data_IF_117439466777
#
_entry.id   IF_117439466777
#
_cell.length_a   1.000
_cell.length_b   1.000
_cell.length_c   1.000
_cell.angle_alpha   90.00
_cell.angle_beta   90.00
_cell.angle_gamma   90.00
#
_symmetry.space_group_name_H-M   'P 1'
#
loop_
_entity.id
_entity.type
_entity.pdbx_description
1 polymer ?
#
# COMPACT_ATOMS: atom_id res chain seq x y z
N UNK A 1 19.43 -14.89 -3.74
CA UNK A 1 17.85 -14.71 -4.44
C UNK A 1 18.00 -15.40 -5.78
N UNK A 2 16.54 -15.83 -5.83
CA UNK A 2 15.99 -16.36 -7.16
C UNK A 2 16.39 -15.32 -8.51
N UNK A 3 17.59 -15.74 -9.15
CA UNK A 3 17.56 -14.82 -10.84
C UNK A 3 16.27 -13.65 -11.15
N UNK A 4 15.40 -14.45 -10.73
CA UNK A 4 14.24 -13.73 -11.52
C UNK A 4 13.74 -12.31 -10.52
N UNK A 5 14.29 -12.80 -8.96
CA UNK A 5 13.69 -11.86 -8.09
C UNK A 5 14.71 -10.49 -8.25
N UNK A 6 16.06 -11.10 -8.35
CA UNK A 6 17.09 -9.51 -8.95
C UNK A 6 16.87 -9.39 -9.84
N UNK A 7 16.47 -9.54 -11.17
CA UNK A 7 16.08 -8.92 -12.22
C UNK A 7 15.11 -8.50 -12.24
N UNK A 8 13.94 -8.48 -11.41
CA UNK A 8 13.12 -7.60 -11.63
C UNK A 8 13.43 -6.31 -9.97
N UNK A 9 14.13 -6.78 -9.41
CA UNK A 9 14.41 -5.44 -8.22
C UNK A 9 15.35 -4.33 -9.30
N UNK A 10 16.14 -5.06 -10.12
CA UNK A 10 17.11 -4.30 -10.90
C UNK A 10 16.12 -3.32 -12.11
N UNK A 11 15.09 -3.66 -12.28
CA UNK A 11 14.44 -3.50 -13.53
C UNK A 11 13.63 -2.27 -12.81
N UNK A 12 13.12 -2.35 -11.48
CA UNK A 12 12.32 -1.22 -11.12
C UNK A 12 13.19 -0.15 -10.40
N UNK A 13 14.34 0.02 -10.10
CA UNK A 13 15.39 1.08 -9.74
C UNK A 13 15.78 1.60 -11.27
N UNK A 14 15.68 0.85 -11.89
CA UNK A 14 16.06 1.54 -13.28
C UNK A 14 14.71 2.43 -13.93
N UNK A 15 13.47 2.08 -13.78
CA UNK A 15 12.05 2.42 -14.51
C UNK A 15 12.27 3.42 -13.14
N UNK A 16 12.43 3.54 -12.01
CA UNK A 16 12.06 4.78 -11.15
C UNK A 16 13.33 5.78 -11.40
N UNK A 17 14.55 5.43 -11.62
CA UNK A 17 15.68 6.50 -12.74
C UNK A 17 14.93 7.06 -13.43
N UNK A 18 14.53 6.58 -14.52
CA UNK A 18 14.13 6.84 -15.80
C UNK A 18 13.04 8.12 -15.28
N UNK A 19 12.04 7.44 -14.63
CA UNK A 19 10.72 8.86 -13.82
C UNK A 19 11.26 9.67 -13.19
N UNK A 20 12.46 9.77 -12.59
CA UNK A 20 13.13 10.95 -11.75
C UNK A 20 13.69 11.94 -12.80
N UNK A 21 14.28 10.93 -13.48
CA UNK A 21 14.97 12.40 -14.76
C UNK A 21 13.83 12.70 -15.97
N UNK A 22 13.24 11.80 -15.88
CA UNK A 22 11.90 12.60 -17.03
C UNK A 22 10.92 13.93 -16.18
N UNK A 23 11.30 13.70 -14.75
CA UNK A 23 10.39 14.85 -14.12
C UNK A 23 11.53 15.91 -13.96
N UNK A 24 12.78 15.68 -13.97
CA UNK A 24 14.02 16.69 -13.83
C UNK A 24 13.69 17.14 -15.23
N UNK A 25 13.67 16.64 -16.38
CA UNK A 25 13.54 17.50 -17.77
C UNK A 25 11.99 18.85 -17.77
N UNK A 26 11.49 19.56 -16.80
CA UNK A 26 10.59 20.10 -15.95
C UNK A 26 9.41 20.58 -17.11
N UNK A 27 8.74 19.20 -17.52
CA UNK A 27 7.83 19.54 -18.50
C UNK A 27 7.04 20.85 -18.78
N UNK A 28 6.68 21.24 -19.62
CA UNK A 28 6.13 22.78 -19.53
C UNK A 28 4.42 22.78 -19.29
N UNK A 29 3.97 22.08 -19.83
CA UNK A 29 2.67 22.10 -19.40
C UNK A 29 2.19 21.23 -18.49
N UNK A 30 1.24 21.49 -17.29
CA UNK A 30 0.58 21.07 -15.93
C UNK A 30 0.80 19.49 -16.28
N UNK A 31 -0.50 19.06 -17.24
CA UNK A 31 -0.59 18.05 -17.52
C UNK A 31 0.44 16.72 -17.25
N UNK A 32 1.33 17.62 -17.89
CA UNK A 32 2.94 16.40 -18.42
C UNK A 32 3.67 16.38 -17.03
N UNK A 33 3.92 17.48 -16.81
CA UNK A 33 4.24 17.43 -15.08
C UNK A 33 3.94 16.48 -13.88
N UNK A 34 2.48 16.39 -13.60
CA UNK A 34 1.28 15.92 -13.29
C UNK A 34 1.48 14.55 -13.58
N UNK A 35 1.67 13.99 -14.76
CA UNK A 35 1.67 13.00 -15.28
C UNK A 35 3.42 12.19 -14.91
N UNK A 36 4.14 13.07 -14.82
CA UNK A 36 5.64 12.73 -14.48
C UNK A 36 5.44 12.48 -13.29
N UNK A 37 5.16 13.43 -11.99
CA UNK A 37 5.09 13.23 -11.21
C UNK A 37 4.51 11.86 -10.20
N UNK A 38 3.22 11.79 -11.31
CA UNK A 38 2.42 10.44 -10.68
C UNK A 38 3.00 9.32 -10.62
N UNK A 39 3.88 9.25 -12.13
CA UNK A 39 4.85 7.97 -12.75
C UNK A 39 5.79 7.59 -11.61
N UNK A 40 6.44 8.68 -11.10
CA UNK A 40 7.51 8.54 -10.07
C UNK A 40 7.38 8.44 -8.71
N UNK A 41 6.08 8.63 -8.46
CA UNK A 41 5.13 8.33 -7.24
C UNK A 41 5.05 6.80 -6.88
N UNK A 42 4.68 6.30 -7.96
CA UNK A 42 4.17 5.45 -8.27
C UNK A 42 5.32 4.71 -8.21
N UNK A 43 6.14 4.80 -8.73
CA UNK A 43 7.57 3.62 -8.89
C UNK A 43 8.21 3.81 -7.58
N UNK A 44 8.10 4.75 -6.98
CA UNK A 44 9.20 4.78 -5.49
C UNK A 44 8.00 4.21 -4.46
N UNK A 45 6.60 4.79 -4.18
CA UNK A 45 5.88 4.39 -3.34
C UNK A 45 5.48 2.96 -3.51
N UNK A 46 5.47 2.55 -4.51
CA UNK A 46 4.70 1.01 -4.55
C UNK A 46 5.17 0.08 -5.71
N UNK A 47 5.92 0.29 -6.56
CA UNK A 47 6.79 -0.69 -7.33
C UNK A 47 7.89 -1.39 -6.61
N UNK A 48 9.08 -0.47 -6.52
CA UNK A 48 10.04 -0.67 -6.18
C UNK A 48 9.61 -1.36 -4.89
N UNK A 49 9.19 -1.09 -3.93
CA UNK A 49 8.94 -1.60 -2.24
C UNK A 49 8.24 -3.33 -2.66
N UNK A 50 7.62 -3.04 -3.39
CA UNK A 50 6.93 -4.63 -4.09
C UNK A 50 8.00 -5.55 -4.95
N UNK A 51 8.87 -5.00 -5.69
CA UNK A 51 9.70 -5.37 -6.04
C UNK A 51 11.02 -6.18 -4.99
N UNK A 52 11.21 -5.26 -4.13
CA UNK A 52 12.43 -5.72 -2.88
C UNK A 52 11.67 -7.06 -2.10
N UNK A 53 10.41 -6.90 -1.90
CA UNK A 53 9.56 -8.52 -1.49
C UNK A 53 8.37 -8.56 -1.48
N UNK A 54 8.32 -9.25 -3.09
CA UNK A 54 7.05 -10.01 -4.16
C UNK A 54 6.24 -11.15 -3.02
N UNK A 55 6.62 -11.13 -2.34
CA UNK A 55 5.83 -12.04 -1.49
C UNK A 55 5.19 -11.31 0.20
N UNK A 56 5.46 -9.95 -0.08
CA UNK A 56 5.25 -8.93 1.52
C UNK A 56 3.63 -9.19 0.89
N UNK A 57 2.70 -9.25 2.67
CA UNK A 57 1.71 -9.40 1.94
C UNK A 57 0.98 -7.78 1.45
N UNK A 58 0.20 -7.60 0.69
CA UNK A 58 -0.97 -6.32 0.44
C UNK A 58 -1.45 -5.97 1.95
N UNK A 59 -1.04 -4.40 2.00
CA UNK A 59 -1.22 -3.64 3.11
C UNK A 59 -2.51 -3.12 2.34
N UNK A 60 -4.11 -2.77 2.83
CA UNK A 60 -4.66 -2.32 2.41
C UNK A 60 -5.33 -1.15 3.95
N UNK A 61 -5.51 -0.26 4.26
CA UNK A 61 -5.43 1.03 5.06
C UNK A 61 -7.13 1.35 4.68
N UNK A 62 -7.99 1.04 5.52
CA UNK A 62 -9.56 1.59 5.27
C UNK A 62 -9.64 3.03 6.18
N UNK A 63 -9.49 4.14 5.75
CA UNK A 63 -9.79 5.47 6.41
C UNK A 63 -10.84 6.08 5.66
N UNK A 64 -11.36 6.49 6.37
CA UNK A 64 -12.74 7.38 6.90
C UNK A 64 -13.31 8.02 7.85
N UNK A 65 -14.64 8.93 7.97
CA UNK A 65 -14.98 9.68 9.25
C UNK A 65 -15.93 8.22 9.77
N UNK A 66 -16.66 8.32 11.09
CA UNK A 66 -17.38 7.85 11.90
C UNK A 66 -18.34 7.47 10.91
N UNK A 67 -19.09 6.09 10.66
CA UNK A 67 -20.19 6.21 10.09
C UNK A 67 -20.13 5.79 8.55
N UNK A 68 -18.93 5.97 7.91
CA UNK A 68 -18.57 5.93 6.74
C UNK A 68 -18.86 4.25 6.33
N UNK A 69 -18.80 3.47 6.98
CA UNK A 69 -19.05 1.78 6.80
C UNK A 69 -17.55 1.02 6.60
N UNK A 70 -17.06 1.41 6.85
CA UNK A 70 -15.71 1.24 7.02
C UNK A 70 -15.59 -0.54 7.76
N UNK A 71 -16.27 -0.63 9.19
CA UNK A 71 -16.31 -1.83 9.70
C UNK A 71 -17.51 -2.46 8.68
N UNK A 72 -17.88 -2.07 8.36
CA UNK A 72 -19.22 -3.03 7.17
C UNK A 72 -18.65 -3.31 6.25
N UNK A 73 -17.97 -2.47 5.36
CA UNK A 73 -16.70 -3.32 4.53
C UNK A 73 -15.49 -4.69 4.52
N UNK A 74 -15.11 -4.47 6.27
CA UNK A 74 -14.32 -5.08 6.45
C UNK A 74 -15.02 -6.47 6.83
N UNK A 75 -16.06 -6.16 7.42
CA UNK A 75 -16.82 -7.50 8.29
C UNK A 75 -17.73 -8.24 6.43
N UNK A 76 -17.68 -7.56 5.57
CA UNK A 76 -18.31 -8.25 4.45
C UNK A 76 -17.25 -8.44 3.62
N UNK A 77 -16.01 -8.46 3.85
CA UNK A 77 -14.79 -8.86 2.90
C UNK A 77 -14.02 -10.36 3.72
N UNK A 78 -14.52 -10.16 4.86
CA UNK A 78 -14.26 -11.15 6.08
C UNK A 78 -15.13 -12.12 6.29
N UNK A 79 -16.22 -12.16 5.82
CA UNK A 79 -17.53 -13.10 5.93
C UNK A 79 -18.01 -13.21 7.00
N UNK A 80 -17.75 -12.60 8.18
CA UNK A 80 -17.74 -12.19 9.52
C UNK A 80 -17.36 -11.21 10.47
N UNK A 81 -18.42 -11.39 11.13
CA UNK A 81 -18.20 -9.93 12.28
C UNK A 81 -16.67 -9.86 12.92
N UNK A 82 -16.02 -9.70 12.07
CA UNK A 82 -14.55 -8.62 13.05
C UNK A 82 -14.22 -7.83 13.45
N UNK A 83 -15.19 -7.11 13.52
CA UNK A 83 -14.98 -5.77 13.69
C UNK A 83 -16.09 -4.95 14.21
N UNK A 84 -16.54 -4.75 15.45
CA UNK A 84 -17.75 -4.04 15.68
C UNK A 84 -18.20 -3.23 14.73
N UNK A 85 -19.65 -3.25 14.07
CA UNK A 85 -20.03 -1.96 13.19
C UNK A 85 -21.52 -1.30 14.34
N UNK A 86 -21.31 -0.40 14.21
CA UNK A 86 -22.24 0.56 15.21
C UNK A 86 -22.46 2.02 15.15
N UNK A 87 -23.57 2.28 15.69
CA UNK A 87 -24.12 4.11 14.87
C UNK A 87 -23.17 5.18 16.51
N UNK A 88 -23.09 4.43 17.52
CA UNK A 88 -22.58 5.32 18.61
C UNK A 88 -21.22 5.31 18.58
N UNK A 89 -20.56 6.78 18.66
CA UNK A 89 -19.09 7.41 18.55
C UNK A 89 -18.46 6.93 19.94
N UNK A 90 -17.34 6.68 19.97
CA UNK A 90 -16.27 6.10 18.92
C UNK A 90 -16.72 4.66 18.90
N UNK A 91 -17.26 3.76 17.61
CA UNK A 91 -16.67 2.02 17.74
C UNK A 91 -15.79 1.81 17.36
N UNK A 92 -14.48 2.31 16.88
CA UNK A 92 -13.07 1.72 16.58
C UNK A 92 -12.30 2.75 17.24
N UNK A 93 -11.54 2.49 18.59
CA UNK A 93 -11.12 2.90 19.72
C UNK A 93 -9.65 2.42 19.19
N UNK A 94 -9.07 1.25 18.69
CA UNK A 94 -7.99 -0.14 18.09
C UNK A 94 -7.91 -0.15 17.18
N UNK A 95 -6.78 -0.19 16.21
CA UNK A 95 -6.94 -0.72 14.81
C UNK A 95 -6.82 -2.03 14.97
N UNK A 96 -7.71 -2.43 13.92
CA UNK A 96 -8.79 -3.77 13.31
C UNK A 96 -7.34 -4.30 12.24
N UNK A 97 -6.56 -5.32 12.60
CA UNK A 97 -5.93 -6.08 11.28
C UNK A 97 -6.51 -7.42 11.24
N UNK A 98 -7.52 -7.77 9.79
CA UNK A 98 -7.01 -8.91 9.56
C UNK A 98 -6.49 -9.07 8.37
N UNK A 99 -5.94 -10.34 8.88
CA UNK A 99 -5.21 -11.28 7.81
C UNK A 99 -5.13 -12.97 7.89
N UNK A 100 -5.09 -13.54 7.05
CA UNK A 100 -4.34 -14.84 7.17
C UNK A 100 -3.50 -14.74 8.39
N UNK A 101 -3.31 -15.76 9.03
CA UNK A 101 -1.92 -16.18 10.32
C UNK A 101 -0.48 -15.90 9.59
N UNK A 102 -0.46 -16.51 8.52
CA UNK A 102 0.98 -15.88 7.55
C UNK A 102 1.24 -14.70 7.28
N UNK A 103 0.65 -14.03 7.07
CA UNK A 103 0.35 -12.60 6.65
C UNK A 103 0.30 -12.16 7.83
N UNK A 104 -0.05 -11.72 8.74
CA UNK A 104 0.01 -11.41 10.50
C UNK A 104 1.14 -11.51 10.88
N UNK A 105 1.92 -12.42 10.60
CA UNK A 105 3.37 -12.51 10.96
C UNK A 105 4.25 -11.89 10.20
N UNK A 106 3.63 -12.40 9.08
CA UNK A 106 4.95 -10.99 8.28
C UNK A 106 4.58 -9.73 8.36
N UNK A 107 3.69 -9.02 8.72
CA UNK A 107 3.47 -7.59 9.15
C UNK A 107 4.27 -7.50 10.36
N UNK A 108 3.78 -7.93 11.08
CA UNK A 108 4.03 -7.80 12.80
C UNK A 108 5.72 -8.44 12.70
N UNK A 109 6.32 -9.10 12.03
CA UNK A 109 8.10 -9.22 12.12
C UNK A 109 8.59 -8.16 11.86
N UNK A 110 8.20 -7.67 10.44
CA UNK A 110 8.94 -6.99 9.18
C UNK A 110 8.62 -5.53 9.82
N UNK A 111 8.41 -4.86 10.84
CA UNK A 111 7.77 -3.37 11.52
C UNK A 111 7.39 -2.75 10.59
N UNK A 112 6.58 -3.29 9.72
CA UNK A 112 6.22 -3.05 8.04
C UNK A 112 5.12 -1.80 8.73
N UNK A 113 4.45 -2.21 10.17
CA UNK A 113 3.20 -1.59 10.82
C UNK A 113 3.35 -1.81 12.52
N UNK A 114 3.79 0.12 12.68
CA UNK A 114 3.50 0.04 14.30
C UNK A 114 2.76 0.75 14.39
N UNK A 115 1.44 -0.34 15.24
CA UNK A 115 0.33 0.13 15.90
C UNK A 115 0.67 0.45 17.06
#
# INVERSE_FOLDING_TARGET
>A
MDPVGTDLIERSERLADLAQQRLGLAPTNSPARERARQLRDHLEGFVRPRAADIEAPLIVLLLGPTGAGKSSLLNAIAGAEVSKAGVLRPTTREAVLYASESDAKHILSGDRLRL
#
